data_IF_554795410225
#
_entry.id   IF_554795410225
#
_cell.length_a   1.000
_cell.length_b   1.000
_cell.length_c   1.000
_cell.angle_alpha   90.00
_cell.angle_beta   90.00
_cell.angle_gamma   90.00
#
_symmetry.space_group_name_H-M   'P 1'
#
loop_
_entity.id
_entity.type
_entity.pdbx_description
1 polymer ?
#
# COMPACT_ATOMS: atom_id res chain seq x y z
N UNK A 1 39.26 -1.17 21.15
CA UNK A 1 38.57 0.14 21.17
C UNK A 1 37.61 0.05 19.58
N UNK A 2 36.63 -0.34 19.18
CA UNK A 2 35.77 -0.33 17.91
C UNK A 2 36.02 0.73 17.22
N UNK A 3 36.67 0.86 16.10
CA UNK A 3 36.10 1.95 14.67
C UNK A 3 34.94 2.63 14.49
N UNK A 4 34.77 3.50 14.61
CA UNK A 4 33.64 3.81 14.09
C UNK A 4 33.13 4.39 12.57
N UNK A 5 32.73 3.63 11.52
CA UNK A 5 32.97 3.18 10.26
C UNK A 5 31.90 3.98 9.29
N UNK A 6 30.82 4.31 10.10
CA UNK A 6 29.91 4.59 9.91
C UNK A 6 29.43 6.40 10.64
N UNK A 7 28.84 7.44 10.74
CA UNK A 7 28.64 8.59 11.85
C UNK A 7 27.28 8.47 11.64
N UNK A 8 27.18 8.95 12.85
CA UNK A 8 25.31 8.81 12.73
C UNK A 8 24.81 10.02 12.26
N UNK A 9 25.10 10.55 11.59
CA UNK A 9 25.25 12.11 10.65
C UNK A 9 24.97 11.49 9.62
N UNK A 10 25.70 10.48 8.80
CA UNK A 10 25.13 9.97 7.33
C UNK A 10 24.42 8.68 7.58
N UNK A 11 24.16 8.79 8.59
CA UNK A 11 22.65 7.46 8.30
C UNK A 11 21.52 7.90 8.60
N UNK A 12 22.05 9.44 9.25
CA UNK A 12 20.44 9.99 9.01
C UNK A 12 20.48 10.73 7.74
N UNK A 13 21.02 11.01 7.64
CA UNK A 13 21.15 11.52 5.78
C UNK A 13 20.69 10.57 4.62
N UNK A 14 21.05 9.83 5.08
CA UNK A 14 20.75 8.53 3.71
C UNK A 14 19.38 7.76 4.34
N UNK A 15 19.00 7.59 5.54
CA UNK A 15 17.26 7.62 5.89
C UNK A 15 16.43 9.20 5.43
N UNK A 16 16.85 9.48 6.01
CA UNK A 16 15.98 11.02 5.63
C UNK A 16 15.74 11.89 4.56
N UNK A 17 17.13 11.54 3.89
CA UNK A 17 17.44 12.15 2.21
C UNK A 17 16.45 11.58 1.11
N UNK A 18 15.86 12.67 0.07
CA UNK A 18 15.06 11.92 -1.11
C UNK A 18 13.73 11.21 -0.41
N UNK A 19 12.98 12.08 0.10
CA UNK A 19 11.40 11.21 0.66
C UNK A 19 10.81 10.45 -0.49
N UNK A 20 11.23 11.09 -1.37
CA UNK A 20 10.02 9.82 -2.67
C UNK A 20 10.90 8.44 -2.54
N UNK A 21 12.02 7.83 -2.02
CA UNK A 21 12.60 6.48 -1.96
C UNK A 21 11.75 5.88 -1.20
N UNK A 22 11.68 4.81 -1.52
CA UNK A 22 10.62 3.83 -0.63
C UNK A 22 11.92 3.74 0.87
N UNK A 23 11.89 3.17 1.48
CA UNK A 23 12.74 3.43 2.77
C UNK A 23 13.58 1.84 2.70
N UNK A 24 12.74 0.43 2.03
CA UNK A 24 13.74 -0.38 1.90
C UNK A 24 14.80 -0.42 1.04
N UNK A 25 14.03 0.67 0.08
CA UNK A 25 15.63 0.96 -0.71
C UNK A 25 16.92 1.90 -0.39
N UNK A 26 16.46 2.43 0.56
CA UNK A 26 17.25 3.50 1.43
C UNK A 26 17.85 2.37 2.17
N UNK A 27 17.70 1.44 2.74
CA UNK A 27 18.02 0.86 3.69
C UNK A 27 19.19 -0.53 3.02
N UNK A 28 18.97 -0.72 2.08
CA UNK A 28 19.47 -1.78 1.20
C UNK A 28 20.90 -0.63 0.80
N UNK A 29 20.33 0.43 0.06
CA UNK A 29 21.58 1.16 0.12
C UNK A 29 22.20 1.87 0.99
N UNK A 30 21.84 1.80 2.05
CA UNK A 30 22.79 2.15 3.62
C UNK A 30 23.74 0.60 4.31
N UNK A 31 22.62 -0.09 3.84
CA UNK A 31 23.39 -1.68 3.55
C UNK A 31 24.72 -1.99 2.73
N UNK A 32 24.63 -1.56 1.42
CA UNK A 32 25.81 -1.56 0.30
C UNK A 32 26.75 -0.48 0.51
N UNK A 33 26.53 0.76 1.07
CA UNK A 33 27.49 1.84 1.20
C UNK A 33 28.34 1.37 2.64
N UNK A 34 27.77 0.85 3.94
CA UNK A 34 28.52 0.23 5.06
C UNK A 34 29.47 -0.86 4.54
N UNK A 35 29.07 -1.66 3.54
CA UNK A 35 30.18 -3.03 3.63
C UNK A 35 31.20 -2.14 2.67
N UNK A 36 30.96 -1.13 1.76
CA UNK A 36 32.02 -0.30 0.68
C UNK A 36 33.04 0.09 1.96
N UNK A 37 32.14 1.10 3.24
CA UNK A 37 33.16 1.56 3.89
C UNK A 37 34.51 0.54 4.47
N UNK A 38 33.62 -0.53 5.25
CA UNK A 38 34.58 -1.81 5.04
C UNK A 38 35.57 -2.01 4.72
N UNK A 39 34.93 -2.91 3.55
CA UNK A 39 35.89 -3.72 2.24
C UNK A 39 36.41 -2.85 1.39
N UNK A 40 36.34 -1.82 0.85
CA UNK A 40 36.37 -0.91 -0.02
C UNK A 40 35.94 -0.93 -1.11
N UNK A 41 35.57 -0.50 -2.40
CA UNK A 41 34.83 -0.33 -3.68
C UNK A 41 35.83 -1.85 -4.57
N UNK A 42 36.70 -2.58 -3.94
CA UNK A 42 37.46 -3.78 -4.97
C UNK A 42 37.02 -4.59 -4.64
N UNK A 43 36.39 -5.50 -5.98
CA UNK A 43 36.50 -6.90 -6.09
C UNK A 43 37.62 -8.48 -5.24
N UNK A 44 37.67 -7.83 -4.10
CA UNK A 44 38.60 -8.76 -4.01
C UNK A 44 38.49 -10.20 -3.97
N UNK A 45 39.11 -11.24 -3.72
CA UNK A 45 38.06 -12.54 -3.63
C UNK A 45 38.17 -13.11 -1.98
N UNK A 46 38.58 -12.31 -1.37
CA UNK A 46 39.45 -12.94 -0.05
C UNK A 46 38.42 -12.41 1.42
N UNK A 47 37.16 -12.16 0.89
CA UNK A 47 36.67 -11.14 1.86
C UNK A 47 35.14 -11.66 1.88
N UNK A 48 34.70 -13.08 0.96
CA UNK A 48 33.56 -12.85 0.72
C UNK A 48 32.72 -13.76 1.82
N UNK A 49 33.01 -14.44 3.04
CA UNK A 49 32.70 -15.01 3.86
C UNK A 49 32.55 -14.07 5.30
N UNK A 50 33.46 -12.74 5.14
CA UNK A 50 33.37 -12.21 6.23
C UNK A 50 32.34 -10.89 6.02
N UNK A 51 32.36 -10.58 4.76
CA UNK A 51 31.19 -9.75 3.83
C UNK A 51 30.14 -10.41 4.14
N UNK A 52 29.93 -11.69 3.98
CA UNK A 52 28.76 -12.35 3.83
C UNK A 52 28.22 -12.35 5.57
N UNK A 53 28.94 -12.64 6.68
CA UNK A 53 28.81 -12.65 7.80
C UNK A 53 28.73 -10.87 8.12
N UNK A 54 29.35 -9.66 8.21
CA UNK A 54 28.82 -8.87 7.99
C UNK A 54 27.80 -8.37 7.48
N UNK A 55 27.12 -8.64 6.11
CA UNK A 55 25.99 -7.90 5.47
C UNK A 55 24.35 -9.32 6.47
N UNK A 56 24.78 -10.02 7.25
CA UNK A 56 24.07 -11.08 7.82
C UNK A 56 23.52 -9.82 9.34
N UNK A 57 24.65 -9.25 9.92
CA UNK A 57 24.44 -8.69 11.23
C UNK A 57 24.14 -8.16 10.60
N UNK A 58 24.12 -6.63 9.85
CA UNK A 58 23.23 -5.28 9.06
C UNK A 58 21.82 -6.01 9.61
N UNK A 59 21.65 -6.47 8.40
CA UNK A 59 20.23 -7.19 8.28
C UNK A 59 19.40 -7.25 9.31
N UNK A 60 20.09 -7.74 10.50
CA UNK A 60 18.82 -7.94 11.66
C UNK A 60 18.79 -6.60 12.30
N UNK A 61 18.94 -5.70 12.09
CA UNK A 61 19.12 -4.20 11.97
C UNK A 61 18.10 -3.31 11.16
N UNK A 62 18.06 -3.89 9.86
CA UNK A 62 17.35 -3.29 8.59
C UNK A 62 16.30 -3.84 8.13
N UNK A 63 16.03 -5.14 8.55
CA UNK A 63 14.70 -6.19 7.86
C UNK A 63 13.51 -5.29 8.91
N UNK A 64 13.09 -5.15 7.75
CA UNK A 64 11.65 -4.86 8.57
C UNK A 64 10.55 -5.39 8.79
N UNK A 65 9.70 -6.51 9.51
CA UNK A 65 8.92 -7.08 9.58
C UNK A 65 7.74 -6.50 9.29
N UNK A 66 7.11 -6.49 8.41
CA UNK A 66 5.66 -5.84 8.11
C UNK A 66 4.66 -6.36 8.78
N UNK A 67 4.37 -7.57 8.95
CA UNK A 67 3.32 -8.15 9.70
C UNK A 67 3.61 -7.49 11.09
N UNK A 68 4.56 -7.81 11.70
CA UNK A 68 5.08 -7.31 12.94
C UNK A 68 4.58 -5.76 13.39
N UNK A 69 5.12 -4.63 12.14
CA UNK A 69 5.21 -3.44 12.39
C UNK A 69 3.53 -3.10 12.31
N UNK A 70 2.45 -4.01 11.69
CA UNK A 70 0.98 -3.80 11.63
C UNK A 70 0.43 -4.28 13.02
N UNK A 71 0.92 -5.40 13.86
CA UNK A 71 0.71 -5.43 15.17
C UNK A 71 0.96 -4.73 15.77
N UNK A 72 2.43 -4.23 16.04
CA UNK A 72 2.55 -2.43 16.30
C UNK A 72 1.47 -1.30 16.51
N UNK A 73 0.53 -1.34 15.54
CA UNK A 73 -0.17 -0.37 15.38
C UNK A 73 -1.39 -0.36 15.95
N UNK A 74 -1.43 -1.59 16.82
CA UNK A 74 -2.48 -2.40 17.71
C UNK A 74 -2.54 -2.51 18.90
N UNK A 75 -0.81 -2.57 18.99
CA UNK A 75 -0.68 -3.31 20.50
C UNK A 75 -0.54 -1.92 21.76
N UNK A 76 -0.73 -0.68 21.15
CA UNK A 76 -0.90 0.26 22.31
C UNK A 76 -2.51 0.97 21.69
N UNK A 77 -3.54 1.20 22.78
CA UNK A 77 -4.72 1.73 21.91
C UNK A 77 -4.46 3.22 22.16
N UNK A 78 -3.57 4.01 23.00
CA UNK A 78 -2.99 5.61 23.24
C UNK A 78 -2.67 5.87 22.12
N UNK A 79 -1.13 5.11 21.90
CA UNK A 79 -0.80 5.15 20.20
C UNK A 79 -1.82 5.16 18.88
N UNK A 80 -2.08 4.20 18.93
CA UNK A 80 -3.41 4.03 17.88
C UNK A 80 -4.15 5.40 17.77
N UNK A 81 -5.20 5.48 18.29
CA UNK A 81 -5.77 6.94 18.47
C UNK A 81 -4.98 8.36 18.32
N UNK A 82 -3.69 8.21 18.54
CA UNK A 82 -2.55 9.56 18.57
C UNK A 82 -2.58 9.56 16.85
N UNK A 83 -2.92 8.16 16.03
CA UNK A 83 -2.35 8.26 14.74
C UNK A 83 -3.71 8.77 13.96
N UNK A 84 -5.02 8.56 14.50
CA UNK A 84 -6.39 9.50 14.23
C UNK A 84 -6.88 10.79 14.55
N UNK A 85 -5.88 11.51 15.17
CA UNK A 85 -6.04 12.78 15.74
C UNK A 85 -6.00 13.45 14.51
N UNK A 86 -6.24 13.76 13.17
CA UNK A 86 -6.49 14.08 12.08
C UNK A 86 -7.04 13.62 11.06
N UNK A 87 -8.00 12.72 11.74
CA UNK A 87 -9.03 12.04 10.59
C UNK A 87 -10.22 11.99 11.23
N UNK A 88 -11.42 11.78 10.42
CA UNK A 88 -12.84 11.80 11.43
C UNK A 88 -13.01 10.03 11.29
N UNK A 89 -12.66 9.20 12.10
CA UNK A 89 -12.96 7.96 12.03
C UNK A 89 -14.43 7.61 12.17
N UNK A 90 -14.47 6.28 12.21
CA UNK A 90 -15.84 5.75 11.53
C UNK A 90 -16.23 5.61 13.36
N UNK A 91 -17.30 6.00 14.16
CA UNK A 91 -18.04 5.86 15.01
C UNK A 91 -18.07 4.38 15.81
N UNK A 92 -17.45 3.33 15.05
CA UNK A 92 -17.16 1.72 15.69
C UNK A 92 -15.45 1.40 15.50
N UNK A 93 -14.83 2.64 15.52
CA UNK A 93 -13.31 2.43 15.18
C UNK A 93 -12.57 1.82 16.52
N UNK A 94 -13.55 1.94 17.94
CA UNK A 94 -12.95 1.17 19.18
C UNK A 94 -12.77 0.00 18.82
N UNK A 95 -14.11 -0.49 18.43
CA UNK A 95 -14.39 -2.23 17.73
C UNK A 95 -13.74 -2.58 17.12
N UNK A 96 -13.04 -2.18 15.93
CA UNK A 96 -12.53 -2.27 14.84
C UNK A 96 -11.45 -2.29 15.35
N UNK A 97 -10.43 -1.31 15.93
CA UNK A 97 -9.71 -1.92 17.00
C UNK A 97 -9.27 -2.96 17.60
N UNK A 98 -10.23 -3.10 18.56
CA UNK A 98 -10.19 -4.25 19.61
C UNK A 98 -10.03 -5.37 18.99
N UNK A 99 -11.00 -5.55 18.03
CA UNK A 99 -11.72 -6.81 17.53
C UNK A 99 -10.02 -7.39 15.91
N UNK A 100 -9.28 -6.23 15.76
CA UNK A 100 -8.25 -6.51 14.72
C UNK A 100 -6.62 -6.87 15.95
N UNK A 101 -7.16 -6.52 17.06
CA UNK A 101 -6.22 -7.27 17.91
C UNK A 101 -6.58 -8.28 18.28
N UNK A 102 -7.56 -8.28 18.30
CA UNK A 102 -8.09 -9.73 19.42
C UNK A 102 -7.45 -10.81 18.04
N UNK A 103 -7.57 -11.11 16.66
CA UNK A 103 -7.12 -11.57 15.83
C UNK A 103 -5.67 -11.75 15.11
N UNK A 104 -4.87 -10.71 15.57
CA UNK A 104 -3.80 -10.68 15.47
C UNK A 104 -2.75 -11.01 16.71
N UNK A 105 -3.21 -11.42 17.77
CA UNK A 105 -3.20 -12.16 19.22
C UNK A 105 -3.07 -13.44 18.50
N UNK A 106 -4.23 -14.00 17.74
CA UNK A 106 -3.98 -14.88 17.54
C UNK A 106 -4.00 -15.62 16.11
N UNK A 107 -3.00 -14.71 15.86
CA UNK A 107 -2.27 -15.30 14.80
C UNK A 107 -3.35 -15.02 12.94
N UNK A 108 -4.16 -14.54 13.60
CA UNK A 108 -5.44 -14.62 12.38
C UNK A 108 -5.48 -13.04 11.58
N UNK A 109 -5.62 -13.38 10.45
CA UNK A 109 -5.59 -11.77 9.44
C UNK A 109 -6.96 -12.13 8.35
N UNK A 110 -7.66 -10.87 8.87
CA UNK A 110 -8.75 -11.26 7.82
C UNK A 110 -7.92 -10.18 6.54
N UNK A 111 -8.99 -9.96 5.52
CA UNK A 111 -9.02 -9.65 4.29
C UNK A 111 -8.48 -8.18 4.37
N UNK A 112 -9.12 -7.26 5.17
CA UNK A 112 -8.94 -6.24 5.12
C UNK A 112 -7.30 -5.59 5.81
N UNK A 113 -7.33 -6.43 6.93
CA UNK A 113 -5.58 -6.37 7.43
C UNK A 113 -4.84 -6.91 6.29
N UNK A 114 -4.93 -8.01 5.72
CA UNK A 114 -4.15 -8.43 4.61
C UNK A 114 -3.59 -7.30 3.40
N UNK A 115 -4.59 -6.49 3.17
CA UNK A 115 -4.89 -5.26 2.20
C UNK A 115 -3.74 -4.09 2.48
N UNK A 116 -3.83 -3.84 4.06
CA UNK A 116 -3.72 -2.70 5.01
C UNK A 116 -1.71 -3.26 5.01
N UNK A 117 -1.47 -4.66 5.23
CA UNK A 117 -0.74 -5.26 4.97
C UNK A 117 0.62 -4.83 3.87
N UNK A 118 -0.71 -5.48 2.84
CA UNK A 118 0.09 -5.11 1.37
C UNK A 118 0.65 -3.23 1.14
N UNK A 119 -0.38 -2.71 1.63
CA UNK A 119 0.16 -1.42 1.39
C UNK A 119 1.31 -0.76 2.22
N UNK A 120 1.53 -1.43 3.61
CA UNK A 120 2.54 -1.02 4.03
C UNK A 120 3.87 -1.76 3.30
N UNK A 121 3.98 -2.75 2.99
CA UNK A 121 4.67 -3.47 2.22
C UNK A 121 5.31 -2.54 1.35
N UNK A 122 4.23 -2.09 0.45
CA UNK A 122 4.68 -1.07 -0.82
C UNK A 122 5.03 -0.39 -0.81
N UNK A 123 4.51 0.63 0.30
CA UNK A 123 5.33 1.71 0.64
C UNK A 123 6.73 1.51 0.87
N UNK A 124 6.82 0.77 1.73
CA UNK A 124 8.32 0.67 2.47
C UNK A 124 9.24 -0.14 1.35
N UNK A 125 9.15 -0.55 1.14
CA UNK A 125 10.00 -1.66 0.07
C UNK A 125 9.61 -1.50 -1.85
N UNK A 126 8.55 -0.85 -1.90
CA UNK A 126 8.46 -0.30 -3.50
C UNK A 126 8.19 -1.88 -4.21
N UNK A 127 8.03 -1.98 -5.48
CA UNK A 127 8.14 -2.97 -6.28
C UNK A 127 8.34 -2.38 -8.01
N UNK A 128 8.98 -2.90 -8.56
CA UNK A 128 9.57 -2.83 -9.88
C UNK A 128 9.19 -3.79 -11.03
N UNK A 129 7.97 -5.04 -10.05
CA UNK A 129 8.17 -5.98 -10.78
C UNK A 129 6.95 -5.98 -12.24
N UNK A 130 5.79 -4.63 -12.08
CA UNK A 130 4.91 -4.58 -13.38
C UNK A 130 5.21 -3.13 -13.48
N UNK A 131 6.34 -2.66 -13.95
CA UNK A 131 6.68 -1.37 -14.51
C UNK A 131 6.55 -1.54 -15.72
N UNK A 132 6.74 -2.72 -16.81
CA UNK A 132 6.32 -2.92 -17.77
C UNK A 132 4.81 -2.81 -18.46
N UNK A 133 3.98 -2.93 -17.52
CA UNK A 133 2.57 -2.92 -17.86
C UNK A 133 2.10 -1.18 -18.25
N UNK A 134 1.91 -1.68 -19.52
CA UNK A 134 1.51 -0.24 -19.88
C UNK A 134 0.07 0.19 -19.69
N UNK A 135 -1.08 -0.69 -19.34
CA UNK A 135 -2.41 -0.62 -19.28
C UNK A 135 -3.15 -1.43 -18.10
N UNK A 136 -3.84 -1.15 -17.37
CA UNK A 136 -4.89 -1.46 -16.40
C UNK A 136 -6.26 -1.26 -16.58
N UNK A 137 -6.77 -2.12 -16.93
CA UNK A 137 -8.73 -2.44 -16.55
C UNK A 137 -8.94 -3.32 -15.55
N UNK A 138 -9.51 -1.99 -15.13
CA UNK A 138 -10.40 -2.53 -13.31
C UNK A 138 -12.13 -2.80 -13.96
N UNK A 139 -12.80 -3.77 -14.05
CA UNK A 139 -14.09 -3.84 -14.01
C UNK A 139 -14.71 -4.09 -12.42
N UNK A 140 -16.45 -3.63 -12.41
CA UNK A 140 -16.74 -4.00 -10.97
C UNK A 140 -16.02 -2.85 -10.01
N UNK A 141 -15.63 -1.83 -10.63
CA UNK A 141 -15.05 -0.71 -9.64
C UNK A 141 -15.33 -0.62 -8.26
N UNK A 142 -17.11 -0.89 -8.13
CA UNK A 142 -17.58 -1.08 -6.68
C UNK A 142 -16.98 -1.98 -5.87
N UNK A 143 -16.71 -2.36 -6.07
CA UNK A 143 -16.11 -3.83 -5.47
C UNK A 143 -14.78 -3.90 -4.53
N UNK A 144 -14.29 -2.63 -4.94
CA UNK A 144 -12.72 -2.57 -4.77
C UNK A 144 -13.06 -1.02 -3.19
N UNK A 145 -12.02 -0.60 -2.60
CA UNK A 145 -11.83 0.19 -1.39
C UNK A 145 -10.96 0.75 -2.03
N UNK A 146 -11.06 2.20 -1.47
CA UNK A 146 -9.74 3.30 -2.16
C UNK A 146 -8.56 3.25 -1.82
N UNK A 147 -8.58 1.97 -0.69
CA UNK A 147 -6.64 1.49 -0.50
C UNK A 147 -6.36 0.52 -1.53
N UNK A 148 -7.41 0.04 -2.17
CA UNK A 148 -7.00 -1.02 -2.55
C UNK A 148 -6.30 -0.05 -4.52
N UNK A 149 -7.50 0.69 -4.48
CA UNK A 149 -6.54 1.87 -5.91
C UNK A 149 -5.33 2.31 -5.53
N UNK A 150 -5.10 2.55 -4.52
CA UNK A 150 -3.69 2.99 -3.35
C UNK A 150 -2.49 1.89 -3.92
N UNK A 151 -3.20 1.24 -4.00
CA UNK A 151 -2.31 -0.45 -3.79
C UNK A 151 -1.81 -0.16 -5.90
N UNK A 152 -2.86 -0.29 -6.32
CA UNK A 152 -3.22 -0.33 -8.06
C UNK A 152 -2.24 0.64 -8.00
N UNK A 153 -2.08 1.98 -7.78
CA UNK A 153 -1.60 3.03 -8.00
C UNK A 153 0.09 2.97 -7.65
N UNK A 154 0.38 2.18 -6.89
CA UNK A 154 2.11 1.60 -6.50
C UNK A 154 2.63 0.73 -7.15
N UNK A 155 1.74 0.05 -7.38
CA UNK A 155 1.68 -1.15 -8.36
C UNK A 155 2.49 -1.08 -9.83
N UNK A 156 1.43 -0.61 -10.07
CA UNK A 156 1.09 -0.29 -11.63
C UNK A 156 1.55 1.70 -12.02
N UNK A 157 2.35 2.18 -11.82
CA UNK A 157 2.70 3.23 -11.41
C UNK A 157 3.06 3.91 -12.56
N UNK A 158 3.38 3.07 -14.00
CA UNK A 158 4.14 3.38 -15.31
C UNK A 158 2.37 3.36 -16.09
N UNK A 159 1.98 2.69 -15.57
CA UNK A 159 0.45 2.04 -16.29
C UNK A 159 -0.82 3.78 -16.40
N UNK A 160 -1.50 2.97 -17.58
CA UNK A 160 -2.50 4.06 -17.21
C UNK A 160 -4.00 3.18 -17.17
N UNK A 161 -4.86 3.35 -16.53
CA UNK A 161 -5.87 2.94 -15.87
C UNK A 161 -7.32 3.35 -16.84
N UNK A 162 -8.20 2.22 -16.99
CA UNK A 162 -9.54 2.13 -17.17
C UNK A 162 -10.21 1.72 -16.41
N UNK A 163 -11.18 2.61 -15.88
CA UNK A 163 -11.96 2.27 -14.51
C UNK A 163 -13.18 1.55 -15.23
N UNK A 164 -14.36 0.69 -15.14
CA UNK A 164 -15.30 0.33 -15.31
C UNK A 164 -16.26 -0.11 -13.58
N UNK A 165 -17.37 0.63 -13.67
CA UNK A 165 -18.26 0.16 -12.58
C UNK A 165 -19.62 0.25 -12.59
N UNK A 166 -20.79 -0.32 -12.09
CA UNK A 166 -22.08 0.67 -11.71
C UNK A 166 -22.28 0.72 -10.90
N UNK A 167 -23.23 2.40 -10.60
CA UNK A 167 -23.40 2.90 -9.38
C UNK A 167 -24.39 2.25 -8.75
N UNK A 168 -25.10 1.37 -9.73
CA UNK A 168 -26.63 1.11 -9.00
C UNK A 168 -26.54 -0.41 -8.31
N UNK A 169 -25.17 -1.03 -9.00
CA UNK A 169 -25.50 -2.79 -8.22
C UNK A 169 -24.56 -2.44 -6.73
N UNK A 170 -24.53 -1.62 -6.43
CA UNK A 170 -23.71 -1.58 -4.88
C UNK A 170 -24.76 -2.17 -4.01
N UNK A 171 -24.52 -3.00 -3.04
CA UNK A 171 -25.28 -3.23 -2.12
C UNK A 171 -25.24 -2.99 -0.42
N UNK A 172 -24.01 -2.40 -1.05
CA UNK A 172 -23.14 -2.31 0.74
C UNK A 172 -23.06 -0.33 0.58
N UNK A 173 -23.00 -0.13 -0.74
CA UNK A 173 -22.80 1.47 -0.18
C UNK A 173 -23.59 2.11 -1.13
N UNK A 174 -24.13 3.36 -0.98
CA UNK A 174 -24.46 4.29 -2.06
C UNK A 174 -23.55 4.79 -2.64
N UNK A 175 -22.97 4.48 -3.80
CA UNK A 175 -21.84 5.23 -4.48
C UNK A 175 -22.28 6.44 -5.43
N UNK A 176 -21.77 7.38 -4.99
CA UNK A 176 -22.39 8.23 -6.13
C UNK A 176 -20.78 8.38 -6.82
N UNK A 177 -20.62 9.74 -7.40
CA UNK A 177 -19.94 10.10 -8.33
C UNK A 177 -18.74 10.56 -7.79
N UNK A 178 -19.02 10.71 -6.13
CA UNK A 178 -17.44 11.18 -5.84
C UNK A 178 -16.47 9.69 -5.24
N UNK A 179 -17.43 9.09 -5.30
CA UNK A 179 -15.99 7.55 -5.67
C UNK A 179 -15.23 7.57 -6.56
N UNK A 180 -15.76 8.17 -7.73
CA UNK A 180 -15.09 8.28 -8.87
C UNK A 180 -13.97 9.05 -8.91
N UNK A 181 -14.65 10.08 -8.33
CA UNK A 181 -14.01 11.35 -7.95
C UNK A 181 -12.74 11.51 -7.15
N UNK A 182 -12.49 10.52 -6.12
CA UNK A 182 -11.76 9.77 -4.94
C UNK A 182 -10.81 8.77 -5.49
N UNK A 183 -11.51 8.05 -6.24
CA UNK A 183 -10.27 7.12 -7.40
C UNK A 183 -9.53 8.11 -8.29
N UNK A 184 -9.72 8.59 -8.96
CA UNK A 184 -9.30 9.82 -9.94
C UNK A 184 -7.92 10.68 -9.00
N UNK A 185 -8.29 11.40 -7.89
CA UNK A 185 -7.49 12.10 -7.01
C UNK A 185 -6.44 10.54 -6.57
N UNK A 186 -6.85 9.58 -6.04
CA UNK A 186 -5.72 8.76 -6.00
C UNK A 186 -4.63 8.27 -6.84
N UNK A 187 -5.18 8.08 -7.79
CA UNK A 187 -4.43 7.49 -9.52
C UNK A 187 -3.73 8.85 -9.71
N UNK A 188 -3.70 10.34 -9.85
CA UNK A 188 -3.40 11.22 -9.85
C UNK A 188 -2.88 11.37 -11.18
N UNK A 189 -3.53 10.94 -12.30
CA UNK A 189 -3.18 10.86 -13.47
C UNK A 189 -3.28 12.19 -13.88
N UNK A 190 -2.36 12.83 -14.79
CA UNK A 190 -2.27 13.91 -15.98
C UNK A 190 -3.35 14.25 -16.59
N UNK A 191 -3.92 12.68 -17.26
CA UNK A 191 -5.17 13.20 -18.13
C UNK A 191 -6.23 12.25 -17.64
N UNK A 192 -7.48 12.69 -17.20
CA UNK A 192 -8.91 11.93 -16.74
C UNK A 192 -9.60 11.77 -16.89
N UNK A 193 -10.85 11.57 -17.18
CA UNK A 193 -12.07 11.67 -17.81
C UNK A 193 -13.11 10.92 -17.31
N UNK A 194 -14.12 11.40 -16.97
CA UNK A 194 -15.45 10.32 -16.56
C UNK A 194 -16.36 10.44 -17.36
N UNK A 195 -16.79 9.34 -17.57
CA UNK A 195 -17.65 9.10 -19.03
C UNK A 195 -18.83 8.37 -18.39
N UNK A 196 -20.38 8.98 -18.45
CA UNK A 196 -21.37 8.08 -17.99
C UNK A 196 -21.66 7.25 -19.32
N UNK A 197 -22.52 6.22 -19.41
CA UNK A 197 -22.87 5.02 -20.06
C UNK A 197 -24.82 5.13 -19.43
N UNK A 198 -25.13 5.96 -20.13
CA UNK A 198 -26.68 6.25 -19.58
C UNK A 198 -27.91 5.18 -20.57
N UNK A 199 -27.36 4.52 -21.62
CA UNK A 199 -27.93 3.89 -22.30
C UNK A 199 -27.92 1.15 -22.58
N UNK A 200 -28.30 0.86 -22.04
CA UNK A 200 -28.25 -0.42 -21.30
C UNK A 200 -28.35 -0.85 -23.06
N UNK A 201 -27.27 -1.51 -23.88
CA UNK A 201 -27.55 -2.34 -25.42
C UNK A 201 -27.67 -4.16 -24.72
N UNK A 202 -27.52 -4.72 -23.86
CA UNK A 202 -28.05 -5.77 -23.23
C UNK A 202 -28.86 -6.67 -22.95
N UNK A 203 -29.78 -6.01 -22.60
CA UNK A 203 -31.43 -6.29 -22.33
C UNK A 203 -32.53 -5.88 -22.98
N UNK A 204 -33.59 -6.27 -23.45
CA UNK A 204 -34.57 -5.53 -23.64
C UNK A 204 -35.13 -4.65 -23.64
N UNK A 205 -36.05 -3.86 -23.60
CA UNK A 205 -36.45 -2.56 -23.07
C UNK A 205 -37.47 -3.04 -21.48
N UNK A 206 -38.34 -4.19 -21.43
CA UNK A 206 -39.38 -5.20 -21.00
C UNK A 206 -38.31 -5.57 -20.12
N UNK A 207 -37.15 -5.99 -20.10
CA UNK A 207 -36.29 -6.48 -19.30
C UNK A 207 -35.39 -5.83 -18.19
N UNK A 208 -35.07 -4.55 -18.88
CA UNK A 208 -34.72 -2.91 -18.20
C UNK A 208 -35.61 -2.68 -17.07
N UNK A 209 -36.77 -2.65 -17.95
CA UNK A 209 -37.97 -1.76 -16.99
C UNK A 209 -38.25 -3.21 -15.57
N UNK A 210 -38.37 -4.33 -15.86
CA UNK A 210 -38.88 -5.10 -15.30
C UNK A 210 -37.59 -4.86 -14.09
N UNK A 211 -36.26 -5.14 -14.01
CA UNK A 211 -35.55 -4.95 -13.05
C UNK A 211 -35.14 -3.33 -12.55
N UNK A 212 -35.85 -2.17 -13.01
CA UNK A 212 -35.41 -1.20 -12.74
C UNK A 212 -36.23 -0.97 -11.41
N UNK A 213 -37.64 -2.03 -11.69
CA UNK A 213 -38.39 -1.91 -10.29
C UNK A 213 -37.92 -2.23 -9.28
N UNK A 214 -36.77 -3.07 -8.86
CA UNK A 214 -36.48 -3.39 -7.64
C UNK A 214 -35.17 -2.31 -7.00
N UNK A 215 -35.00 -1.99 -8.01
CA UNK A 215 -34.04 -0.46 -7.78
C UNK A 215 -34.74 0.40 -7.06
N UNK A 216 -35.62 0.99 -7.71
CA UNK A 216 -36.82 2.18 -6.88
C UNK A 216 -37.42 1.71 -5.72
N UNK A 217 -37.39 0.67 -5.30
CA UNK A 217 -37.97 -0.31 -3.78
C UNK A 217 -36.82 -0.43 -2.88
N UNK A 218 -35.85 0.03 -3.20
CA UNK A 218 -34.68 -0.37 -2.27
C UNK A 218 -34.08 1.01 -1.58
#
# INVERSE_FOLDING_TARGET
EGKCVVSEQILKDKILGRPETPLGIKLEQLEDYILEQIFGTGKGRGHKEEKNLIKQEIQKFIKIDIVELYKILFSNEAYFYSLLQNSNPSQNIKNIWKYTKENLEADSLYYDDAIAIAYLYLKIYGTNKYKNIKQVVIDEAQDYYPLQYEIFNLVFSNAKFTILGDMKQTLAKKEDISFYEQIQKILNKKKSSLIMLDKSFRCTNEILNFSLKFIEQS
#
